data_IF_809878321347
#
_entry.id   IF_809878321347
#
_cell.length_a   1.000
_cell.length_b   1.000
_cell.length_c   1.000
_cell.angle_alpha   90.00
_cell.angle_beta   90.00
_cell.angle_gamma   90.00
#
_symmetry.space_group_name_H-M   'P 1'
#
loop_
_entity.id
_entity.type
_entity.pdbx_description
1 polymer ?
#
# COMPACT_ATOMS: atom_id res chain seq x y z
N UNK A 1 4.46 19.94 -8.95
CA UNK A 1 4.44 21.69 -8.84
C UNK A 1 4.61 22.10 -7.49
N UNK A 2 5.02 21.51 -6.58
CA UNK A 2 5.54 22.01 -4.81
C UNK A 2 6.53 21.32 -4.77
N UNK A 3 7.26 21.60 -3.76
CA UNK A 3 8.86 20.85 -2.82
C UNK A 3 8.35 19.61 -2.29
N UNK A 4 7.52 19.49 -1.78
CA UNK A 4 6.75 18.08 -1.10
C UNK A 4 5.50 17.49 -2.14
N UNK A 5 5.73 16.27 -2.22
CA UNK A 5 5.08 15.57 -2.71
C UNK A 5 5.37 13.51 -2.98
N UNK A 6 4.16 13.12 -2.64
CA UNK A 6 4.30 11.64 -2.30
C UNK A 6 3.91 11.05 -3.78
N UNK A 7 4.64 9.88 -4.26
CA UNK A 7 4.04 9.31 -5.25
C UNK A 7 3.47 7.65 -4.53
N UNK A 8 2.22 7.61 -4.39
CA UNK A 8 1.90 5.78 -4.38
C UNK A 8 2.00 5.65 -5.39
N UNK A 9 2.46 3.79 -5.59
CA UNK A 9 2.19 3.37 -6.83
C UNK A 9 1.52 1.99 -6.53
N UNK A 10 0.67 1.41 -7.16
CA UNK A 10 0.13 0.39 -7.17
C UNK A 10 -0.17 -0.84 -8.16
N UNK A 11 0.34 -1.97 -7.94
CA UNK A 11 0.50 -2.97 -8.92
C UNK A 11 -1.01 -3.74 -8.44
N UNK A 12 -1.99 -3.92 -9.54
CA UNK A 12 -3.20 -4.43 -9.67
C UNK A 12 -3.25 -5.29 -10.65
N UNK A 13 -4.25 -6.51 -10.66
CA UNK A 13 -4.71 -7.51 -11.00
C UNK A 13 -5.93 -6.81 -11.89
N UNK A 14 -5.93 -7.42 -13.12
CA UNK A 14 -7.42 -6.97 -13.60
C UNK A 14 -8.30 -7.66 -13.92
N UNK A 15 -9.20 -8.13 -13.39
CA UNK A 15 -9.79 -9.82 -13.94
C UNK A 15 -10.38 -9.05 -15.06
N UNK A 16 -10.75 -10.15 -16.23
CA UNK A 16 -11.88 -10.04 -17.88
C UNK A 16 -13.28 -9.68 -17.19
N UNK A 17 -13.47 -9.10 -15.90
CA UNK A 17 -14.81 -8.83 -15.55
C UNK A 17 -14.70 -7.05 -15.67
N UNK A 18 -13.75 -6.46 -15.48
CA UNK A 18 -13.19 -5.08 -15.13
C UNK A 18 -12.79 -5.03 -13.49
N UNK A 19 -13.12 -5.95 -12.93
CA UNK A 19 -12.97 -5.79 -11.24
C UNK A 19 -11.65 -6.04 -10.99
N UNK A 20 -10.89 -5.65 -9.91
CA UNK A 20 -9.48 -5.38 -9.89
C UNK A 20 -9.59 -5.30 -8.21
N UNK A 21 -7.99 -6.47 -8.05
CA UNK A 21 -7.29 -6.86 -6.70
C UNK A 21 -6.21 -5.97 -6.79
N UNK A 22 -6.21 -5.65 -5.86
CA UNK A 22 -4.44 -5.07 -5.64
C UNK A 22 -3.34 -6.28 -5.29
N UNK A 23 -2.61 -6.31 -5.73
CA UNK A 23 -1.00 -7.32 -5.81
C UNK A 23 -0.14 -6.82 -4.47
N UNK A 24 0.21 -5.38 -4.66
CA UNK A 24 1.54 -4.82 -3.92
C UNK A 24 1.46 -3.41 -3.74
N UNK A 25 1.63 -2.31 -3.10
CA UNK A 25 1.86 -1.13 -3.61
C UNK A 25 2.97 -0.79 -2.61
N UNK A 26 3.57 0.44 -3.40
CA UNK A 26 5.00 1.28 -3.00
C UNK A 26 4.57 2.64 -2.63
N UNK A 27 5.12 3.01 -1.91
CA UNK A 27 4.80 5.08 -1.45
C UNK A 27 6.69 5.48 -1.34
N UNK A 28 6.58 6.51 -2.26
CA UNK A 28 7.34 7.63 -1.49
C UNK A 28 7.06 8.61 -1.33
N UNK A 29 7.80 9.48 -0.35
CA UNK A 29 7.96 10.52 0.06
C UNK A 29 9.09 11.27 -1.13
N UNK A 30 9.04 11.64 -1.93
CA UNK A 30 9.76 12.32 -3.37
C UNK A 30 11.05 13.09 -2.42
N UNK A 31 11.01 13.51 -1.34
CA UNK A 31 11.60 14.20 -0.53
C UNK A 31 13.13 13.41 -0.45
N UNK A 32 12.64 12.10 0.09
CA UNK A 32 13.60 10.84 0.20
C UNK A 32 13.62 10.22 -0.96
N UNK A 33 13.92 10.79 -1.59
CA UNK A 33 14.60 9.69 -3.58
C UNK A 33 15.19 9.18 -3.51
N UNK A 34 16.45 10.25 -2.65
CA UNK A 34 18.12 9.99 -2.73
C UNK A 34 18.45 9.28 -1.86
N UNK A 35 17.89 9.46 -0.42
CA UNK A 35 18.29 9.34 1.03
C UNK A 35 17.21 9.48 1.93
N UNK A 36 16.60 8.40 2.91
CA UNK A 36 15.96 8.20 3.97
C UNK A 36 16.51 9.01 4.86
N UNK A 37 17.64 9.05 5.24
CA UNK A 37 18.11 10.10 6.44
C UNK A 37 17.92 11.70 6.00
N UNK A 38 18.44 12.07 5.09
CA UNK A 38 18.95 13.23 4.59
C UNK A 38 17.75 13.68 3.27
N UNK A 39 16.40 14.11 3.76
CA UNK A 39 15.47 14.58 2.87
C UNK A 39 15.75 15.65 2.02
N UNK A 40 15.38 16.14 0.73
CA UNK A 40 15.77 17.02 -0.12
C UNK A 40 14.83 17.18 -0.78
N UNK A 41 14.18 18.85 -0.69
CA UNK A 41 12.88 19.28 -1.36
C UNK A 41 12.96 18.85 -2.55
N UNK A 42 11.88 19.17 -3.62
CA UNK A 42 12.21 18.69 -4.83
C UNK A 42 12.21 20.38 -4.98
N UNK A 43 12.85 20.78 -6.53
CA UNK A 43 12.71 21.93 -7.62
C UNK A 43 11.05 21.82 -8.03
N UNK A 44 10.22 22.62 -8.18
CA UNK A 44 9.27 22.45 -8.84
C UNK A 44 8.88 22.51 -10.32
N UNK A 45 8.64 21.90 -11.26
CA UNK A 45 9.20 21.67 -12.30
C UNK A 45 10.69 21.23 -13.28
N UNK A 46 11.11 20.82 -12.22
CA UNK A 46 12.39 20.33 -12.18
C UNK A 46 12.04 18.66 -12.66
N UNK A 47 12.29 17.75 -13.68
CA UNK A 47 12.18 16.28 -14.23
C UNK A 47 13.33 15.83 -12.83
N UNK A 48 12.68 14.77 -11.95
CA UNK A 48 13.76 14.19 -11.75
C UNK A 48 13.97 12.64 -11.71
N UNK A 49 14.60 11.70 -11.58
CA UNK A 49 14.71 10.22 -11.94
C UNK A 49 14.15 9.80 -10.27
N UNK A 50 13.13 8.98 -10.18
CA UNK A 50 12.20 8.09 -9.03
C UNK A 50 12.77 6.73 -9.21
N UNK A 51 12.74 6.05 -8.25
CA UNK A 51 12.53 4.60 -8.51
C UNK A 51 11.81 4.51 -6.85
N UNK A 52 10.20 3.81 -6.64
CA UNK A 52 9.81 3.64 -6.13
C UNK A 52 9.99 2.17 -5.78
N UNK A 53 10.15 0.93 -4.82
CA UNK A 53 9.79 -0.14 -4.20
C UNK A 53 9.09 -0.41 -3.86
N UNK A 54 8.36 -1.84 -4.12
CA UNK A 54 6.71 -2.09 -4.14
C UNK A 54 7.50 -3.73 -2.55
N UNK A 55 5.80 -3.69 -2.43
CA UNK A 55 6.14 -4.58 -0.91
C UNK A 55 6.15 -6.02 -2.00
N UNK A 56 6.85 -6.15 -1.27
CA UNK A 56 7.13 -7.65 -1.43
C UNK A 56 5.92 -8.77 -1.41
N UNK A 57 5.72 -9.48 -2.46
CA UNK A 57 4.52 -10.60 -2.76
C UNK A 57 4.61 -11.56 -3.56
N UNK A 58 3.60 -12.58 -3.21
CA UNK A 58 4.08 -13.72 -4.31
C UNK A 58 2.45 -13.24 -5.25
N UNK A 59 2.26 -13.59 -6.65
CA UNK A 59 0.93 -13.72 -7.46
C UNK A 59 1.16 -14.48 -8.53
N UNK A 60 0.11 -15.12 -8.92
CA UNK A 60 -0.03 -15.35 -10.39
C UNK A 60 -1.33 -14.27 -11.08
N UNK A 61 -0.73 -13.99 -12.48
CA UNK A 61 -1.97 -13.52 -12.56
C UNK A 61 -2.05 -14.45 -14.12
N UNK A 62 -3.66 -14.63 -13.74
CA UNK A 62 -4.28 -16.12 -14.72
C UNK A 62 -4.56 -15.55 -16.32
N UNK A 63 -4.59 -16.61 -17.11
CA UNK A 63 -4.89 -16.22 -18.52
C UNK A 63 -5.97 -15.22 -18.87
N UNK A 64 -5.93 -14.55 -19.60
CA UNK A 64 -7.30 -13.27 -19.88
C UNK A 64 -7.06 -12.37 -18.51
N UNK A 65 -6.24 -11.93 -17.55
CA UNK A 65 -6.15 -11.30 -16.96
C UNK A 65 -5.24 -9.74 -17.44
N UNK A 66 -5.50 -9.02 -16.40
CA UNK A 66 -4.62 -7.50 -17.51
C UNK A 66 -3.26 -6.93 -16.04
N UNK A 67 -1.70 -6.98 -16.20
CA UNK A 67 -1.48 -6.43 -15.25
C UNK A 67 -1.56 -4.67 -15.38
N UNK A 68 -1.83 -4.23 -14.06
CA UNK A 68 -2.48 -2.51 -14.06
C UNK A 68 -1.29 -1.87 -13.03
N UNK A 69 -0.73 -1.14 -13.15
CA UNK A 69 0.04 0.29 -12.20
C UNK A 69 -0.75 1.36 -12.26
N UNK A 70 -1.19 1.71 -11.20
CA UNK A 70 -1.90 2.75 -10.82
C UNK A 70 -1.09 3.69 -9.84
N UNK A 71 -0.84 4.74 -10.16
CA UNK A 71 -0.27 6.00 -9.93
C UNK A 71 -0.91 6.86 -9.33
N UNK A 72 -0.30 7.17 -7.95
CA UNK A 72 -1.11 8.93 -7.45
C UNK A 72 -0.28 9.16 -6.46
N UNK A 73 -0.65 10.89 -6.24
CA UNK A 73 -0.12 11.53 -4.94
C UNK A 73 -0.55 11.43 -3.71
N UNK A 74 -1.15 10.70 -3.83
CA UNK A 74 -1.70 10.36 -2.05
C UNK A 74 -2.43 8.97 -2.28
N UNK A 75 -2.49 7.89 -0.85
CA UNK A 75 -3.57 7.00 -0.55
C UNK A 75 -3.88 6.93 0.76
N UNK A 76 -4.61 7.94 1.19
CA UNK A 76 -5.28 8.23 2.26
C UNK A 76 -6.47 6.86 1.88
N UNK A 77 -6.89 6.59 3.37
CA UNK A 77 -6.37 6.85 4.45
C UNK A 77 -4.75 6.02 4.89
N UNK A 78 -4.69 5.12 4.30
CA UNK A 78 -3.51 4.13 4.25
C UNK A 78 -1.72 4.82 4.57
N UNK A 79 -1.61 6.38 4.17
CA UNK A 79 -0.75 7.34 4.11
C UNK A 79 -1.47 8.04 4.51
N UNK A 80 -0.64 9.05 5.40
CA UNK A 80 -0.66 10.57 5.60
C UNK A 80 -0.70 11.05 4.55
N UNK A 81 -1.84 12.42 4.01
CA UNK A 81 -1.29 13.27 2.57
C UNK A 81 -0.41 14.14 2.81
N UNK A 82 0.46 14.25 1.43
CA UNK A 82 1.42 15.77 1.45
C UNK A 82 0.40 16.94 1.55
N UNK A 83 1.49 17.68 2.69
CA UNK A 83 1.09 18.88 3.15
C UNK A 83 0.15 19.89 2.43
N UNK A 84 0.33 19.68 1.15
CA UNK A 84 -0.25 20.66 0.47
C UNK A 84 -0.50 20.04 -1.14
N UNK A 85 -1.84 20.38 -1.63
CA UNK A 85 -1.90 20.03 -2.71
C UNK A 85 -0.88 20.26 -4.32
N UNK A 86 -0.80 19.30 -4.91
CA UNK A 86 0.27 19.15 -6.03
C UNK A 86 -0.04 18.84 -7.34
N UNK A 87 0.42 19.02 -8.25
CA UNK A 87 0.35 18.11 -9.71
C UNK A 87 1.98 17.28 -9.80
N UNK A 88 1.53 16.25 -10.54
CA UNK A 88 2.40 15.48 -10.64
C UNK A 88 2.90 15.15 -12.31
N UNK A 89 3.48 15.21 -12.75
CA UNK A 89 3.88 14.70 -14.22
C UNK A 89 4.67 13.78 -14.34
N UNK A 90 4.21 12.83 -15.51
CA UNK A 90 5.21 11.25 -15.62
C UNK A 90 5.73 11.39 -16.67
N UNK A 91 6.52 11.14 -17.17
CA UNK A 91 6.84 11.23 -18.56
C UNK A 91 7.06 9.61 -18.77
N UNK A 92 6.07 9.12 -19.59
CA UNK A 92 6.09 7.84 -19.70
C UNK A 92 6.32 7.34 -20.89
N UNK A 93 7.26 7.91 -21.79
CA UNK A 93 8.68 7.03 -22.33
C UNK A 93 9.51 6.71 -21.65
N UNK A 94 9.71 6.59 -20.10
CA UNK A 94 10.61 6.71 -19.27
C UNK A 94 10.18 6.04 -17.93
N UNK A 95 9.03 5.50 -17.88
CA UNK A 95 8.10 4.68 -17.39
C UNK A 95 8.63 3.13 -17.22
N UNK A 96 9.42 2.59 -16.47
CA UNK A 96 9.33 0.75 -16.45
C UNK A 96 9.05 0.59 -15.40
N UNK A 97 8.42 -0.94 -15.91
CA UNK A 97 7.76 -1.78 -14.09
C UNK A 97 9.07 -2.92 -14.05
N UNK A 98 9.37 -3.31 -13.16
CA UNK A 98 10.59 -4.59 -13.11
C UNK A 98 9.42 -5.04 -12.00
N UNK A 99 9.25 -6.65 -12.27
CA UNK A 99 8.31 -7.48 -11.84
C UNK A 99 9.68 -9.31 -11.41
N UNK A 100 9.79 -9.40 -10.68
CA UNK A 100 10.73 -10.73 -10.56
C UNK A 100 9.61 -12.26 -10.86
N UNK A 101 10.06 -12.43 -11.96
CA UNK A 101 9.31 -13.52 -12.41
C UNK A 101 10.14 -14.85 -11.79
N UNK A 102 9.31 -15.30 -11.32
CA UNK A 102 9.62 -17.19 -11.09
C UNK A 102 9.56 -18.40 -12.53
N UNK A 103 10.77 -18.37 -12.89
CA UNK A 103 11.05 -19.39 -13.98
C UNK A 103 10.68 -20.46 -13.14
N UNK A 104 10.71 -21.73 -14.10
CA UNK A 104 10.87 -22.84 -13.94
C UNK A 104 9.97 -23.84 -12.45
N UNK A 105 10.14 -24.77 -12.27
CA UNK A 105 9.22 -25.47 -11.53
C UNK A 105 9.37 -25.13 -10.04
N UNK A 106 8.49 -24.79 -8.96
CA UNK A 106 8.49 -24.36 -7.95
C UNK A 106 9.41 -25.03 -7.15
N UNK A 107 10.66 -23.69 -6.53
CA UNK A 107 11.96 -24.45 -5.59
C UNK A 107 11.39 -25.55 -4.67
N UNK A 108 9.93 -25.14 -4.22
CA UNK A 108 9.74 -26.21 -3.00
C UNK A 108 8.66 -27.28 -3.71
N UNK A 109 9.00 -28.15 -3.91
CA UNK A 109 7.82 -29.92 -4.32
C UNK A 109 7.14 -30.29 -3.69
N UNK A 110 7.22 -29.82 -2.50
CA UNK A 110 5.86 -30.23 -0.95
C UNK A 110 5.29 -29.06 -0.85
N UNK A 111 4.00 -28.64 -0.33
CA UNK A 111 3.76 -27.49 0.56
C UNK A 111 4.11 -27.60 1.88
N UNK A 112 4.14 -26.76 2.50
CA UNK A 112 4.50 -26.60 4.02
C UNK A 112 3.43 -26.77 4.54
N UNK A 113 3.88 -27.32 5.83
CA UNK A 113 2.43 -27.95 6.44
C UNK A 113 2.73 -27.05 8.22
N UNK A 114 1.98 -26.10 7.69
CA UNK A 114 2.07 -24.99 8.75
C UNK A 114 1.39 -25.91 10.23
N UNK A 115 2.13 -26.22 11.30
CA UNK A 115 1.40 -26.56 12.71
C UNK A 115 0.94 -25.47 13.08
N UNK A 116 -0.24 -26.07 14.00
CA UNK A 116 -1.38 -24.57 14.55
C UNK A 116 -0.58 -24.38 15.27
N UNK A 117 -1.27 -22.76 15.67
CA UNK A 117 -0.58 -21.39 16.93
C UNK A 117 -0.45 -22.45 17.88
N UNK A 118 1.02 -22.46 18.74
CA UNK A 118 0.93 -23.05 20.31
C UNK A 118 0.12 -22.27 21.19
N UNK A 119 -0.81 -21.18 20.93
CA UNK A 119 -1.79 -20.39 21.47
C UNK A 119 -2.95 -20.83 21.53
N UNK A 120 -3.29 -21.54 20.40
CA UNK A 120 -4.65 -21.76 20.02
C UNK A 120 -4.92 -21.38 18.47
N UNK A 121 -5.92 -21.73 17.95
CA UNK A 121 -6.61 -20.48 16.56
C UNK A 121 -7.20 -19.11 17.86
N UNK A 122 -6.59 -17.93 17.32
CA UNK A 122 -7.13 -16.65 18.12
C UNK A 122 -8.78 -16.21 17.71
N UNK A 123 -9.07 -17.17 16.71
CA UNK A 123 -10.01 -16.97 16.34
C UNK A 123 -11.43 -17.86 17.22
N UNK A 124 -10.59 -18.54 17.75
CA UNK A 124 -11.95 -19.93 18.57
C UNK A 124 -11.61 -18.95 19.69
N UNK A 125 -11.01 -18.04 20.19
CA UNK A 125 -11.46 -17.26 21.69
C UNK A 125 -12.51 -16.67 21.79
N UNK A 126 -13.74 -16.92 22.71
CA UNK A 126 -14.73 -15.88 22.99
C UNK A 126 -14.99 -14.97 22.38
N UNK A 127 -15.75 -14.23 22.12
CA UNK A 127 -15.15 -12.96 21.34
C UNK A 127 -16.38 -12.07 22.57
N UNK A 128 -15.67 -12.05 23.82
CA UNK A 128 -16.72 -11.34 24.81
C UNK A 128 -17.22 -10.08 24.21
N UNK A 129 -18.48 -10.20 24.86
CA UNK A 129 -19.51 -9.17 24.36
C UNK A 129 -18.57 -7.77 25.15
N UNK A 130 -17.52 -7.46 25.34
CA UNK A 130 -16.92 -6.45 26.08
C UNK A 130 -15.85 -6.22 24.59
N UNK A 131 -15.75 -6.87 23.78
CA UNK A 131 -14.57 -6.33 22.22
C UNK A 131 -15.30 -4.96 22.08
N UNK A 132 -14.61 -3.92 21.83
CA UNK A 132 -15.14 -2.62 21.30
C UNK A 132 -15.17 -3.16 19.59
N UNK A 133 -16.11 -2.16 19.08
CA UNK A 133 -16.73 -2.93 17.64
C UNK A 133 -15.59 -2.21 16.95
N UNK A 134 -14.92 -3.67 15.65
CA UNK A 134 -14.48 -2.75 14.74
C UNK A 134 -14.88 -1.72 14.07
N UNK A 135 -14.48 -0.96 13.76
CA UNK A 135 -15.04 0.30 13.65
C UNK A 135 -14.12 0.79 12.29
N UNK A 136 -14.67 0.99 11.03
CA UNK A 136 -13.81 1.37 9.52
C UNK A 136 -14.91 2.85 9.57
N UNK A 137 -14.84 3.65 9.69
CA UNK A 137 -15.52 5.21 9.40
C UNK A 137 -15.14 6.24 8.48
N UNK A 138 -15.37 7.15 7.51
CA UNK A 138 -14.73 7.96 6.95
C UNK A 138 -15.81 9.03 6.93
N UNK A 139 -16.03 9.72 7.52
CA UNK A 139 -16.58 11.88 7.26
C UNK A 139 -16.23 12.44 7.07
N UNK A 140 -17.07 13.41 6.00
CA UNK A 140 -16.56 14.39 5.08
C UNK A 140 -17.49 15.17 5.22
N UNK A 141 -16.92 16.10 5.44
CA UNK A 141 -17.72 17.88 5.51
C UNK A 141 -17.23 18.13 4.10
N UNK A 142 -18.04 18.39 2.98
CA UNK A 142 -18.07 18.61 2.09
C UNK A 142 -17.57 20.23 1.90
N UNK A 143 -18.45 21.40 2.97
CA UNK A 143 -18.52 22.77 2.96
C UNK A 143 -17.23 23.30 3.62
N UNK A 144 -16.83 22.58 4.91
CA UNK A 144 -15.46 22.76 5.54
C UNK A 144 -14.38 22.17 4.66
N UNK A 145 -14.47 21.07 3.94
CA UNK A 145 -13.68 20.73 3.35
C UNK A 145 -12.83 19.80 3.81
N UNK A 146 -13.44 19.29 4.56
CA UNK A 146 -12.34 17.98 5.53
C UNK A 146 -12.74 17.12 5.88
N UNK A 147 -11.76 15.77 6.05
CA UNK A 147 -12.23 14.79 5.83
C UNK A 147 -11.30 13.53 6.77
N UNK A 148 -12.59 12.89 7.90
CA UNK A 148 -12.08 12.43 8.93
C UNK A 148 -12.09 11.03 8.58
N UNK A 149 -11.17 9.73 9.43
CA UNK A 149 -11.32 8.60 9.34
C UNK A 149 -11.52 7.81 10.76
N UNK A 150 -12.13 7.39 10.86
CA UNK A 150 -11.85 6.32 12.35
C UNK A 150 -11.75 5.02 12.22
N UNK A 151 -10.66 4.79 12.73
CA UNK A 151 -10.24 3.48 13.02
C UNK A 151 -10.33 2.60 14.14
N UNK A 152 -10.89 2.05 14.49
CA UNK A 152 -10.79 0.67 15.49
C UNK A 152 -10.95 -0.47 15.08
N UNK A 153 -9.65 -1.40 15.49
CA UNK A 153 -9.37 -2.60 15.33
C UNK A 153 -9.83 -3.39 16.42
N UNK A 154 -10.74 -3.11 17.32
CA UNK A 154 -11.25 -4.15 18.38
C UNK A 154 -9.99 -5.03 18.96
N UNK A 155 -8.89 -4.90 19.04
CA UNK A 155 -8.06 -5.09 19.93
C UNK A 155 -7.46 -4.70 20.51
N UNK A 156 -7.45 -5.17 22.09
CA UNK A 156 -6.75 -5.09 22.94
C UNK A 156 -5.55 -5.65 22.81
N UNK A 157 -4.08 -4.82 22.61
CA UNK A 157 -2.70 -5.58 22.40
C UNK A 157 -1.81 -5.21 23.73
N UNK A 158 -1.93 -6.18 24.23
CA UNK A 158 -0.54 -5.64 25.68
C UNK A 158 0.29 -6.32 24.96
N UNK A 159 1.55 -5.72 24.33
CA UNK A 159 2.80 -5.75 24.13
C UNK A 159 3.80 -4.91 25.00
N UNK A 160 4.86 -5.92 25.65
CA UNK A 160 5.96 -5.05 26.05
C UNK A 160 6.66 -4.11 25.39
N UNK A 161 6.45 -3.43 23.86
CA UNK A 161 7.11 -2.79 23.37
C UNK A 161 6.10 -1.85 22.69
N UNK A 162 4.67 -1.81 23.24
CA UNK A 162 3.95 -0.80 23.04
C UNK A 162 3.13 -0.92 21.14
N UNK A 163 2.69 -0.09 21.56
CA UNK A 163 1.25 -0.09 19.68
C UNK A 163 2.50 0.89 18.79
#
# INVERSE_FOLDING_TARGET
STPVAYLSAKLCDVFPDGTSALVTRGLLNLAHRSSSVAPEPLVPGKPVPVEVELEATSWVFEPGHRVRLSLAGADWPNVWPPPAPGKLTIDSRRLTLSLPRLEGEAPISEAPVFAPSPRGDPHTAPTSDEQPAVLWRVERDVLGRETEAFISHGAVYEGELGA
#
